data_IF_989017081663
#
_entry.id   IF_989017081663
#
_cell.length_a   1.000
_cell.length_b   1.000
_cell.length_c   1.000
_cell.angle_alpha   90.00
_cell.angle_beta   90.00
_cell.angle_gamma   90.00
#
_symmetry.space_group_name_H-M   'P 1'
#
loop_
_entity.id
_entity.type
_entity.pdbx_description
1 polymer ?
#
# COMPACT_ATOMS: atom_id res chain seq x y z
N UNK A 1 -1.28 12.01 -10.74
CA UNK A 1 -1.79 11.62 -9.72
C UNK A 1 -2.79 10.39 -9.31
N UNK A 2 -2.24 9.12 -9.16
CA UNK A 2 -2.74 8.15 -8.81
C UNK A 2 -2.77 8.41 -6.95
N UNK A 3 -4.38 8.24 -6.74
CA UNK A 3 -4.25 8.22 -5.15
C UNK A 3 -5.47 7.06 -4.29
N UNK A 4 -5.04 6.62 -3.54
CA UNK A 4 -3.88 5.60 -3.42
C UNK A 4 -3.74 4.25 -2.99
N UNK A 5 -2.92 3.62 -3.46
CA UNK A 5 -2.55 2.43 -3.17
C UNK A 5 -2.74 1.48 -1.84
N UNK A 6 -2.49 1.59 -1.20
CA UNK A 6 -1.97 1.50 0.10
C UNK A 6 -2.39 1.79 1.53
N UNK A 7 -3.24 2.26 2.44
CA UNK A 7 -4.03 3.14 3.26
C UNK A 7 -4.74 2.09 4.73
N UNK A 8 -5.03 3.26 5.28
CA UNK A 8 -5.41 2.57 6.45
C UNK A 8 -6.99 2.93 6.37
N UNK A 9 -7.60 3.58 5.76
CA UNK A 9 -8.79 4.38 5.52
C UNK A 9 -9.77 3.83 4.32
N UNK A 10 -10.82 3.85 4.07
CA UNK A 10 -11.16 3.09 2.89
C UNK A 10 -11.16 2.12 2.57
N UNK A 11 -10.95 0.57 3.33
CA UNK A 11 -10.24 -0.35 2.86
C UNK A 11 -11.51 -1.55 2.94
N UNK A 12 -11.92 -2.46 2.41
CA UNK A 12 -13.16 -3.06 2.40
C UNK A 12 -12.73 -4.00 3.26
N UNK A 13 -14.34 -4.33 3.79
CA UNK A 13 -14.44 -5.32 5.27
C UNK A 13 -13.84 -6.36 5.43
N UNK A 14 -13.79 -7.16 3.99
CA UNK A 14 -13.18 -8.51 4.08
C UNK A 14 -11.68 -8.11 4.93
N UNK A 15 -11.03 -7.23 4.47
CA UNK A 15 -9.33 -7.11 4.95
C UNK A 15 -9.47 -6.12 6.23
N UNK A 16 -10.24 -5.64 6.43
CA UNK A 16 -10.30 -4.89 7.77
C UNK A 16 -10.76 -6.01 9.13
N UNK A 17 -11.55 -6.89 8.35
CA UNK A 17 -11.58 -8.02 9.55
C UNK A 17 -11.13 -9.35 8.93
N UNK A 18 -10.45 -9.81 8.58
CA UNK A 18 -10.03 -10.68 7.79
C UNK A 18 -9.20 -11.19 8.85
N UNK A 19 -8.35 -12.42 8.49
CA UNK A 19 -7.65 -13.06 9.23
C UNK A 19 -6.67 -13.93 8.29
N UNK A 20 -5.55 -13.37 8.35
CA UNK A 20 -4.70 -13.81 7.43
C UNK A 20 -3.43 -14.34 7.94
N UNK A 21 -2.54 -14.91 7.35
CA UNK A 21 -1.35 -15.22 7.77
C UNK A 21 -0.60 -14.41 7.26
N UNK A 22 0.33 -14.04 7.54
CA UNK A 22 1.82 -13.11 6.76
C UNK A 22 1.90 -13.01 5.39
N UNK A 23 2.26 -14.38 5.23
CA UNK A 23 2.33 -14.70 3.83
C UNK A 23 0.69 -14.74 2.74
N UNK A 24 0.04 -14.62 2.81
CA UNK A 24 -1.69 -14.53 2.59
C UNK A 24 -1.03 -12.66 2.22
N UNK A 25 -0.94 -12.26 3.57
CA UNK A 25 -1.48 -10.82 3.46
C UNK A 25 -0.28 -10.43 1.97
N UNK A 26 1.15 -10.89 2.15
CA UNK A 26 1.86 -10.78 1.75
C UNK A 26 1.87 -10.53 0.22
N UNK A 27 1.03 -11.50 -0.04
CA UNK A 27 0.26 -11.99 -1.87
C UNK A 27 -0.94 -11.18 -1.81
N UNK A 28 -1.71 -11.13 -0.87
CA UNK A 28 -2.96 -10.02 -1.36
C UNK A 28 -2.47 -8.49 -1.38
N UNK A 29 -1.74 -7.80 -0.47
CA UNK A 29 -0.72 -6.59 -0.89
C UNK A 29 -0.28 -6.70 -2.49
N UNK A 30 0.43 -7.12 -2.95
CA UNK A 30 1.24 -7.75 -4.01
C UNK A 30 0.23 -7.59 -4.96
N UNK A 31 -0.40 -8.47 -5.09
CA UNK A 31 -1.78 -9.12 -6.24
C UNK A 31 -2.91 -7.54 -6.28
N UNK A 32 -2.99 -6.71 -5.18
CA UNK A 32 -3.70 -5.46 -4.93
C UNK A 32 -2.84 -4.29 -5.94
N UNK A 33 -1.97 -4.43 -5.32
CA UNK A 33 -0.94 -3.38 -5.95
C UNK A 33 -0.81 -3.60 -7.38
N UNK A 34 0.05 -4.85 -8.05
CA UNK A 34 0.37 -5.75 -9.11
C UNK A 34 -0.76 -4.96 -10.33
N UNK A 35 -2.15 -5.76 -9.82
CA UNK A 35 -3.56 -5.46 -10.52
C UNK A 35 -3.60 -3.73 -10.75
N UNK A 36 -4.13 -2.92 -9.55
CA UNK A 36 -4.08 -1.43 -9.87
C UNK A 36 -3.38 -1.22 -10.51
N UNK A 37 -2.10 -0.54 -10.05
CA UNK A 37 -0.83 0.15 -11.06
C UNK A 37 -0.66 -0.90 -12.16
N UNK A 38 -0.84 -1.89 -12.53
CA UNK A 38 -0.42 -2.77 -13.86
C UNK A 38 -1.82 -2.27 -14.65
N UNK A 39 -2.78 -2.49 -14.58
CA UNK A 39 -3.78 -1.55 -15.00
C UNK A 39 -3.71 -0.07 -15.62
N UNK A 40 -2.75 0.97 -15.15
CA UNK A 40 -3.12 1.73 -15.24
C UNK A 40 -1.46 2.08 -15.73
N UNK A 41 -1.07 1.10 -15.97
CA UNK A 41 0.77 1.40 -16.15
C UNK A 41 0.51 2.29 -17.65
N UNK A 42 2.15 3.36 -17.19
CA UNK A 42 2.11 4.46 -18.08
C UNK A 42 1.25 5.62 -18.55
N UNK A 43 -0.05 5.64 -17.38
CA UNK A 43 -0.76 6.30 -17.91
C UNK A 43 -0.83 7.46 -16.28
N UNK A 44 -0.46 6.97 -15.64
CA UNK A 44 -0.17 8.13 -14.31
C UNK A 44 1.16 8.40 -13.87
N UNK A 45 1.54 9.64 -13.83
CA UNK A 45 2.84 9.92 -13.90
C UNK A 45 3.16 9.43 -12.14
N UNK A 46 2.01 9.62 -11.53
CA UNK A 46 3.07 10.12 -10.00
C UNK A 46 1.37 9.03 -9.30
N UNK A 47 2.25 7.85 -8.04
CA UNK A 47 1.37 7.16 -7.32
C UNK A 47 1.43 7.10 -6.16
N UNK A 48 0.58 8.20 -5.26
CA UNK A 48 1.03 8.19 -3.56
C UNK A 48 0.74 6.46 -3.32
N UNK A 49 1.31 5.68 -3.31
CA UNK A 49 1.84 4.32 -2.53
C UNK A 49 1.00 3.54 -1.48
N UNK A 50 2.19 4.49 -0.49
CA UNK A 50 1.11 4.85 0.58
C UNK A 50 1.27 5.72 0.97
N UNK A 51 -0.37 5.96 1.95
CA UNK A 51 -0.99 7.16 2.51
C UNK A 51 -0.75 7.16 3.69
N UNK A 52 -0.54 8.16 4.29
CA UNK A 52 -0.68 8.62 6.48
C UNK A 52 0.05 7.08 6.91
N UNK A 53 0.64 7.02 6.63
CA UNK A 53 1.51 5.67 7.48
C UNK A 53 2.24 6.40 8.69
N UNK A 54 2.26 7.26 9.22
CA UNK A 54 3.23 7.92 10.32
C UNK A 54 1.34 8.21 11.54
N UNK A 55 1.34 8.07 12.34
CA UNK A 55 0.43 8.31 13.39
C UNK A 55 0.91 10.22 13.47
N UNK A 56 -0.51 10.43 14.60
CA UNK A 56 -0.36 11.91 15.27
C UNK A 56 1.43 11.66 16.26
N UNK A 57 1.41 10.00 16.52
CA UNK A 57 2.39 10.04 17.66
C UNK A 57 3.73 9.57 16.22
N UNK A 58 4.90 9.79 16.96
CA UNK A 58 5.97 9.66 16.73
C UNK A 58 6.06 8.12 16.23
N UNK A 59 5.42 7.37 15.53
CA UNK A 59 4.92 5.77 15.33
C UNK A 59 4.48 5.62 14.29
N UNK A 60 4.80 4.54 13.62
CA UNK A 60 3.77 4.08 12.68
C UNK A 60 2.22 3.76 12.96
N UNK A 61 1.37 3.88 12.06
CA UNK A 61 -0.02 4.04 12.19
C UNK A 61 -0.37 2.05 12.19
N UNK A 62 -1.46 1.80 12.89
CA UNK A 62 -2.30 0.67 13.04
C UNK A 62 -2.93 0.64 11.45
N UNK A 63 -2.44 -0.05 10.16
CA UNK A 63 -3.48 -0.65 9.41
C UNK A 63 -3.41 -2.07 9.15
N UNK A 64 -4.74 -2.54 8.35
CA UNK A 64 -4.61 -4.02 7.95
C UNK A 64 -3.25 -4.14 7.74
N UNK A 65 -2.82 -3.91 6.80
CA UNK A 65 -1.88 -4.44 6.21
C UNK A 65 -0.57 -4.63 7.20
N UNK A 66 -0.04 -3.70 8.01
CA UNK A 66 0.77 -3.84 9.52
C UNK A 66 -0.01 -4.62 9.83
N UNK A 67 -0.97 -4.30 10.16
CA UNK A 67 -1.37 -6.07 11.80
C UNK A 67 -0.75 -6.99 11.22
N UNK A 68 -1.05 -7.27 9.58
CA UNK A 68 -1.01 -9.21 9.19
C UNK A 68 0.55 -9.05 8.86
N UNK A 69 1.28 -8.27 8.19
CA UNK A 69 2.39 -8.24 7.54
C UNK A 69 3.51 -7.58 8.72
N UNK A 70 3.12 -6.63 9.77
CA UNK A 70 3.98 -5.84 10.51
C UNK A 70 4.82 -4.74 9.10
N UNK A 71 5.68 -3.54 9.89
CA UNK A 71 6.07 -2.75 9.47
C UNK A 71 6.85 -2.73 7.93
N UNK A 72 7.42 -3.82 7.47
CA UNK A 72 7.69 -4.04 6.21
C UNK A 72 6.98 -4.26 5.49
N UNK A 73 6.08 -4.07 5.62
CA UNK A 73 4.17 -3.63 4.56
C UNK A 73 4.92 -2.78 3.64
N UNK A 74 5.97 -1.37 4.04
CA UNK A 74 5.80 0.01 3.82
C UNK A 74 6.95 -0.34 2.26
N UNK A 75 7.92 -1.11 2.67
CA UNK A 75 9.15 -1.35 2.05
C UNK A 75 8.14 -2.19 0.63
N UNK A 76 8.00 -3.53 1.15
CA UNK A 76 7.08 -4.58 0.05
C UNK A 76 5.79 -3.50 -0.74
N UNK A 77 5.63 -2.71 -0.61
CA UNK A 77 4.31 -1.87 -1.20
C UNK A 77 5.54 -1.14 -1.72
N UNK A 78 6.47 -0.60 -1.64
CA UNK A 78 7.39 0.43 -2.81
C UNK A 78 7.59 -0.48 -3.97
N UNK A 79 8.26 -1.85 -3.11
CA UNK A 79 8.61 -2.66 -4.40
C UNK A 79 8.22 -3.26 -5.17
N UNK A 80 7.04 -3.75 -4.98
CA UNK A 80 5.69 -4.01 -5.43
C UNK A 80 4.96 -2.44 -6.90
N UNK A 81 5.24 -1.80 -5.96
CA UNK A 81 4.97 -0.68 -6.90
C UNK A 81 5.64 -0.40 -8.21
N UNK A 82 6.80 -0.43 -7.95
CA UNK A 82 7.92 -0.50 -9.12
C UNK A 82 8.24 -1.58 -9.37
N UNK A 83 8.07 -2.48 -9.53
CA UNK A 83 7.39 -3.66 -10.34
C UNK A 83 6.19 -3.88 -11.31
N UNK A 84 5.29 -3.31 -10.80
CA UNK A 84 4.10 -3.08 -11.88
C UNK A 84 4.13 -1.70 -12.68
N UNK A 85 5.07 -0.72 -12.31
CA UNK A 85 5.16 0.39 -13.28
C UNK A 85 6.59 1.28 -13.21
N UNK A 86 7.56 0.51 -13.32
CA UNK A 86 8.77 1.18 -13.26
C UNK A 86 9.34 3.04 -13.55
N UNK A 87 8.57 3.09 -14.56
CA UNK A 87 8.73 4.44 -14.82
C UNK A 87 7.41 5.89 -14.19
N UNK A 88 6.67 5.28 -12.88
CA UNK A 88 6.25 6.21 -11.99
C UNK A 88 6.78 6.63 -11.15
N UNK A 89 6.37 7.56 -10.79
CA UNK A 89 7.06 8.33 -9.61
C UNK A 89 6.48 8.43 -8.14
N UNK A 90 7.26 7.07 -7.52
CA UNK A 90 6.47 6.71 -6.04
C UNK A 90 6.57 7.19 -5.13
N UNK A 91 5.46 7.65 -4.07
CA UNK A 91 5.39 8.56 -3.31
C UNK A 91 5.07 7.99 -2.16
N UNK A 92 5.50 8.60 -0.92
CA UNK A 92 4.59 8.31 0.64
C UNK A 92 3.71 9.76 0.85
N UNK A 93 2.93 9.52 0.88
CA UNK A 93 1.92 10.84 1.25
C UNK A 93 1.61 10.98 2.56
N UNK A 94 1.73 12.00 3.39
CA UNK A 94 1.12 12.15 4.73
C UNK A 94 0.95 13.26 5.19
N UNK A 95 0.40 14.16 6.19
CA UNK A 95 -0.10 14.84 6.53
C UNK A 95 0.60 15.44 7.92
N UNK A 96 0.27 16.82 8.34
CA UNK A 96 1.07 17.76 9.61
C UNK A 96 2.56 18.18 8.95
#
# INVERSE_FOLDING_TARGET
RGHTVVWHQCVPDWLANGNFTRDEAIELLHNHISTVMGHYKGRILDWDVVNEAIADSTLLRDTPWRKFIGDDYIEMAFRFAHEADPDALLSLNDYN
#
